data_IF_656207771565
#
_entry.id   IF_656207771565
#
_cell.length_a   1.000
_cell.length_b   1.000
_cell.length_c   1.000
_cell.angle_alpha   90.00
_cell.angle_beta   90.00
_cell.angle_gamma   90.00
#
_symmetry.space_group_name_H-M   'P 1'
#
loop_
_entity.id
_entity.type
_entity.pdbx_description
1 polymer ?
#
# COMPACT_ATOMS: atom_id res chain seq x y z
N UNK A 1 11.94 -0.39 9.78
CA UNK A 1 11.08 -0.65 8.21
C UNK A 1 10.35 0.44 8.07
N UNK A 2 9.92 1.34 6.95
CA UNK A 2 9.47 2.07 6.05
C UNK A 2 8.35 1.55 5.46
N UNK A 3 6.79 1.59 5.46
CA UNK A 3 5.97 1.07 4.12
C UNK A 3 4.80 1.84 4.57
N UNK A 4 4.68 1.66 3.57
CA UNK A 4 2.55 2.15 2.89
C UNK A 4 2.10 1.13 3.19
N UNK A 5 0.31 1.53 2.80
CA UNK A 5 -0.64 0.45 2.84
C UNK A 5 -1.39 1.07 1.55
N UNK A 6 -1.92 0.14 0.72
CA UNK A 6 -3.27 0.33 -0.39
C UNK A 6 -4.65 -0.81 0.05
N UNK A 7 -5.47 0.42 0.73
CA UNK A 7 -6.74 -0.04 1.17
C UNK A 7 -7.68 0.14 -0.20
N UNK A 8 -8.66 -1.09 0.10
CA UNK A 8 -9.42 -1.23 -0.77
C UNK A 8 -10.35 -0.09 -0.49
N UNK A 9 -11.80 0.01 -0.99
CA UNK A 9 -12.62 0.85 -0.93
C UNK A 9 -12.49 1.21 0.64
N UNK A 10 -13.30 2.42 0.97
CA UNK A 10 -13.91 2.70 2.35
C UNK A 10 -14.70 1.98 2.78
N UNK A 11 -14.71 1.06 3.94
CA UNK A 11 -15.47 0.33 5.03
C UNK A 11 -15.02 -0.69 5.08
N UNK A 12 -15.50 -2.05 5.39
CA UNK A 12 -15.35 -3.33 6.33
C UNK A 12 -14.01 -4.02 5.90
N UNK A 13 -13.69 -4.18 4.59
CA UNK A 13 -12.72 -4.61 4.82
C UNK A 13 -11.41 -4.21 5.06
N UNK A 14 -11.30 -2.78 4.35
CA UNK A 14 -9.96 -1.89 4.53
C UNK A 14 -9.58 -1.88 5.86
N UNK A 15 -10.67 -2.04 6.98
CA UNK A 15 -10.92 -2.08 8.23
C UNK A 15 -10.08 -3.52 8.65
N UNK A 16 -10.90 -4.61 8.20
CA UNK A 16 -10.56 -6.14 8.24
C UNK A 16 -8.84 -6.18 8.14
N UNK A 17 -8.62 -5.52 7.10
CA UNK A 17 -7.40 -6.13 6.34
C UNK A 17 -6.33 -5.25 6.77
N UNK A 18 -6.52 -3.91 6.59
CA UNK A 18 -6.03 -2.54 6.56
C UNK A 18 -5.16 -2.63 7.86
N UNK A 19 -6.01 -2.08 8.56
CA UNK A 19 -6.08 -1.46 10.57
C UNK A 19 -5.41 -2.77 11.35
N UNK A 20 -5.87 -3.90 10.77
CA UNK A 20 -5.35 -5.16 11.74
C UNK A 20 -4.18 -5.24 11.52
N UNK A 21 -3.53 -5.40 10.07
CA UNK A 21 -1.63 -5.31 9.41
C UNK A 21 -1.38 -4.56 10.24
N UNK A 22 -2.22 -2.86 10.11
CA UNK A 22 -1.02 -1.20 10.28
C UNK A 22 -1.23 -1.94 12.17
N UNK A 23 -1.89 -2.46 12.53
CA UNK A 23 -1.94 -2.48 14.15
C UNK A 23 -1.23 -3.54 14.72
N UNK A 24 -0.98 -4.85 14.22
CA UNK A 24 -0.14 -5.77 14.86
C UNK A 24 1.63 -5.14 13.91
N UNK A 25 1.44 -4.43 12.90
CA UNK A 25 3.38 -4.37 12.50
C UNK A 25 3.56 -3.33 13.19
N UNK A 26 2.96 -2.17 13.64
CA UNK A 26 3.10 -1.19 14.51
C UNK A 26 3.86 -1.53 15.90
N UNK A 27 2.79 -2.17 16.03
CA UNK A 27 2.57 -2.80 17.76
C UNK A 27 3.98 -3.99 17.98
N UNK A 28 4.48 -4.89 16.55
CA UNK A 28 4.76 -6.04 17.53
C UNK A 28 6.62 -6.33 16.66
N UNK A 29 6.50 -5.72 15.74
CA UNK A 29 7.81 -4.93 14.72
C UNK A 29 8.26 -3.61 14.61
N UNK A 30 7.56 -2.41 15.38
CA UNK A 30 7.62 -0.77 15.45
C UNK A 30 7.98 -0.28 13.74
N UNK A 31 7.35 -1.22 12.89
CA UNK A 31 7.45 -0.57 11.42
C UNK A 31 6.97 0.81 11.55
N UNK A 32 7.22 2.11 10.78
CA UNK A 32 6.73 3.01 10.41
C UNK A 32 5.89 3.45 9.37
N UNK A 33 4.29 3.33 9.31
CA UNK A 33 3.49 3.83 8.68
C UNK A 33 3.73 5.20 7.73
N UNK A 34 4.47 5.08 6.48
CA UNK A 34 4.76 6.56 5.67
C UNK A 34 3.15 6.57 5.40
N UNK A 35 2.53 5.91 4.97
CA UNK A 35 1.00 6.15 4.23
C UNK A 35 -0.14 5.34 4.29
N UNK A 36 -0.87 6.09 4.02
CA UNK A 36 -2.37 5.13 3.75
C UNK A 36 -3.47 5.58 2.70
N UNK A 37 -3.59 4.86 1.73
CA UNK A 37 -4.70 5.55 0.49
C UNK A 37 -5.45 4.69 0.52
N UNK A 38 -6.62 4.99 0.39
CA UNK A 38 -7.82 4.50 0.29
C UNK A 38 -8.18 4.04 -1.45
N UNK A 39 -8.28 3.13 -2.68
CA UNK A 39 -8.51 2.83 -3.39
C UNK A 39 -10.35 2.59 -3.57
N UNK A 40 -10.40 2.53 -5.48
CA UNK A 40 -11.32 2.32 -5.83
C UNK A 40 -12.02 0.79 -5.67
N UNK A 41 -10.94 -0.06 -5.31
CA UNK A 41 -11.04 -1.42 -5.49
C UNK A 41 -10.84 -2.45 -6.72
N UNK A 42 -10.09 -1.27 -7.63
CA UNK A 42 -9.84 -1.45 -9.38
C UNK A 42 -8.25 -1.45 -9.44
N UNK A 43 -7.68 -2.33 -10.23
CA UNK A 43 -6.11 -2.39 -10.69
C UNK A 43 -6.05 -0.37 -10.95
N UNK A 44 -6.83 0.00 -11.47
CA UNK A 44 -6.42 0.96 -11.73
C UNK A 44 -5.94 2.40 -10.69
N UNK A 45 -6.99 2.01 -10.11
CA UNK A 45 -6.68 2.97 -8.28
C UNK A 45 -5.46 2.36 -7.88
N UNK A 46 -5.23 1.01 -7.65
CA UNK A 46 -4.30 1.01 -6.89
C UNK A 46 -2.65 1.42 -7.76
N UNK A 47 -2.88 1.42 -8.85
CA UNK A 47 -1.94 1.80 -9.22
C UNK A 47 -1.55 3.50 -9.33
N UNK A 48 -2.87 4.21 -9.56
CA UNK A 48 -2.33 5.67 -8.97
C UNK A 48 -2.08 5.98 -7.35
N UNK A 49 -2.99 4.95 -6.71
CA UNK A 49 -2.33 5.10 -5.22
C UNK A 49 -1.11 4.80 -4.81
N UNK A 50 -0.60 3.85 -5.22
CA UNK A 50 0.81 3.34 -5.20
C UNK A 50 2.17 4.72 -5.64
N UNK A 51 1.42 5.11 -7.00
CA UNK A 51 2.58 6.28 -8.33
C UNK A 51 2.80 7.24 -6.90
N UNK A 52 0.94 7.61 -6.09
CA UNK A 52 0.97 8.93 -5.49
C UNK A 52 1.57 8.87 -3.87
N UNK A 53 1.88 7.28 -3.49
CA UNK A 53 2.56 6.95 -2.32
C UNK A 53 3.60 7.41 -2.65
N UNK A 54 4.46 6.47 -3.69
CA UNK A 54 5.82 6.24 -3.84
C UNK A 54 6.46 8.38 -4.09
N UNK A 55 5.55 8.76 -5.37
CA UNK A 55 5.78 10.29 -5.28
C UNK A 55 6.41 10.81 -4.06
N UNK A 56 5.48 10.81 -3.12
CA UNK A 56 5.01 11.36 -1.92
C UNK A 56 6.61 11.06 -0.92
N UNK A 57 6.80 9.63 -0.96
CA UNK A 57 7.19 9.21 0.28
C UNK A 57 8.08 7.84 -0.24
N UNK A 58 8.97 7.96 -1.39
CA UNK A 58 10.00 7.15 -1.83
C UNK A 58 11.18 6.44 -1.50
N UNK A 59 10.73 7.09 0.03
CA UNK A 59 11.92 6.01 1.05
C UNK A 59 11.02 4.60 1.81
N UNK A 60 10.43 3.47 1.14
CA UNK A 60 9.51 2.83 1.91
C UNK A 60 10.25 1.58 0.95
N UNK A 61 10.02 0.44 2.37
CA UNK A 61 10.45 -1.14 1.98
C UNK A 61 9.55 -2.03 0.99
N UNK A 62 8.30 -1.93 1.51
CA UNK A 62 7.51 -2.41 1.09
C UNK A 62 6.00 -2.06 0.94
N UNK A 63 5.20 -2.36 0.25
CA UNK A 63 3.94 -1.84 0.60
C UNK A 63 2.58 -2.68 0.31
N UNK A 64 1.80 -3.19 1.39
CA UNK A 64 0.63 -3.64 2.05
C UNK A 64 -0.57 -3.24 1.11
N UNK A 65 -0.40 -4.14 0.10
CA UNK A 65 -2.70 -3.96 -0.17
C UNK A 65 -3.41 -4.68 -0.35
N UNK A 66 -4.68 -4.08 0.37
CA UNK A 66 -5.60 -4.91 0.84
C UNK A 66 -6.39 -5.45 -0.02
N UNK A 67 -6.33 -5.90 -1.40
CA UNK A 67 -6.69 -6.53 -2.35
C UNK A 67 -5.54 -6.89 -3.87
N UNK A 68 -6.05 -8.31 -4.84
CA UNK A 68 -5.55 -8.33 -5.38
C UNK A 68 -5.24 -7.77 -7.08
N UNK A 69 -6.64 -7.26 -7.14
CA UNK A 69 -6.72 -5.85 -8.27
C UNK A 69 -5.93 -4.91 -7.69
N UNK A 70 -5.71 -4.08 -7.04
CA UNK A 70 -4.74 -3.01 -6.33
C UNK A 70 -3.49 -3.31 -6.16
N UNK A 71 -3.19 -4.76 -5.78
CA UNK A 71 -1.52 -5.15 -5.64
C UNK A 71 -1.20 -5.10 -7.20
N UNK A 72 -1.95 -5.86 -7.91
CA UNK A 72 -1.30 -5.68 -9.52
C UNK A 72 -1.55 -4.41 -10.14
N UNK A 73 -2.34 -3.60 -9.37
CA UNK A 73 -1.81 -2.08 -9.88
C UNK A 73 -0.90 -1.59 -9.51
N UNK A 74 -0.62 -2.06 -8.43
CA UNK A 74 0.85 -1.31 -7.49
C UNK A 74 1.49 -2.04 -8.25
N UNK A 75 1.88 -3.22 -8.51
CA UNK A 75 3.12 -3.51 -9.53
C UNK A 75 3.17 -3.54 -10.96
N UNK A 76 2.59 -2.63 -11.50
CA UNK A 76 2.33 -1.86 -13.07
C UNK A 76 3.02 -0.59 -12.44
N UNK A 77 2.33 0.15 -11.50
CA UNK A 77 3.68 1.72 -10.98
C UNK A 77 4.79 1.37 -10.74
N UNK A 78 5.15 0.60 -9.72
CA UNK A 78 6.29 -0.34 -9.45
C UNK A 78 7.57 -0.33 -10.35
N UNK A 79 7.12 -1.36 -11.55
CA UNK A 79 7.42 -1.74 -12.87
C UNK A 79 8.21 -0.15 -13.44
N UNK A 80 7.06 0.58 -13.03
CA UNK A 80 7.19 1.93 -14.24
C UNK A 80 8.05 3.01 -13.53
N UNK A 81 7.93 3.29 -12.21
CA UNK A 81 8.91 3.64 -11.29
C UNK A 81 10.32 3.04 -11.09
N UNK A 82 10.73 1.42 -12.03
CA UNK A 82 11.70 1.37 -11.28
C UNK A 82 12.03 0.72 -10.19
N UNK A 83 10.92 0.43 -9.70
CA UNK A 83 11.35 0.58 -8.00
C UNK A 83 11.14 -1.21 -7.88
N UNK A 84 12.16 -2.09 -8.15
CA UNK A 84 12.45 -3.33 -7.51
C UNK A 84 12.44 -4.14 -6.85
N UNK A 85 12.96 -2.88 -5.67
CA UNK A 85 13.62 -2.91 -4.06
C UNK A 85 12.01 -2.86 -3.41
N UNK A 86 10.78 -2.03 -3.90
CA UNK A 86 9.95 -2.41 -3.04
C UNK A 86 9.10 -3.56 -3.20
N UNK A 87 8.95 -4.37 -1.51
CA UNK A 87 7.81 -5.94 -2.07
C UNK A 87 6.75 -5.25 -2.16
#
# INVERSE_FOLDING_TARGET
SHYSVLYFSEGYISDIRGNNFINQVNRDNQFELQSAYYTKATKQSGYEAAKASLEKYPDVDFIYACSTDVALGAVDALKELGRDDVM
#
